data_IF_700918801534
#
_entry.id   IF_700918801534
#
_cell.length_a   1.000
_cell.length_b   1.000
_cell.length_c   1.000
_cell.angle_alpha   90.00
_cell.angle_beta   90.00
_cell.angle_gamma   90.00
#
_symmetry.space_group_name_H-M   'P 1'
#
loop_
_entity.id
_entity.type
_entity.pdbx_description
1 polymer ?
#
# COMPACT_ATOMS: atom_id res chain seq x y z
N UNK A 1 5.17 3.20 11.82
CA UNK A 1 6.72 3.18 11.42
C UNK A 1 6.94 2.90 10.98
N UNK A 2 6.97 1.65 10.51
CA UNK A 2 7.40 0.45 9.13
C UNK A 2 7.05 1.27 8.09
N UNK A 3 5.37 1.13 7.89
CA UNK A 3 4.67 1.87 6.83
C UNK A 3 5.51 3.24 6.56
N UNK A 4 5.75 4.43 7.12
CA UNK A 4 6.23 5.62 7.14
C UNK A 4 8.10 5.96 6.58
N UNK A 5 9.11 4.96 6.97
CA UNK A 5 9.68 4.98 7.09
C UNK A 5 10.15 3.74 5.61
N UNK A 6 9.61 3.18 5.09
CA UNK A 6 9.33 2.13 4.34
C UNK A 6 8.98 3.04 3.20
N UNK A 7 7.58 3.33 2.94
CA UNK A 7 7.24 4.05 1.68
C UNK A 7 7.85 5.44 0.97
N UNK A 8 7.93 4.91 -0.41
CA UNK A 8 8.39 6.12 -0.96
C UNK A 8 7.28 6.82 -1.77
N UNK A 9 6.73 6.30 -2.78
CA UNK A 9 5.17 6.57 -3.68
C UNK A 9 4.05 5.76 -3.39
N UNK A 10 3.42 5.64 -4.17
CA UNK A 10 2.17 4.86 -4.88
C UNK A 10 2.21 5.45 -5.95
N UNK A 11 0.87 4.99 -6.84
CA UNK A 11 0.43 5.18 -7.99
C UNK A 11 -0.32 3.89 -8.50
N UNK A 12 -1.73 4.22 -9.47
CA UNK A 12 -2.94 3.63 -9.37
C UNK A 12 -2.98 2.66 -10.64
N UNK A 13 -3.59 1.62 -11.14
CA UNK A 13 -3.43 1.16 -12.52
C UNK A 13 -5.44 0.43 -12.40
N UNK A 14 -6.10 1.28 -12.03
CA UNK A 14 -7.24 0.42 -12.19
C UNK A 14 -7.35 0.40 -10.54
N UNK A 15 -8.11 -1.12 -10.19
CA UNK A 15 -8.26 -1.75 -8.87
C UNK A 15 -7.07 -2.07 -8.47
N UNK A 16 -5.49 -1.72 -9.18
CA UNK A 16 -4.19 -1.90 -8.89
C UNK A 16 -3.70 -1.05 -7.77
N UNK A 17 -3.29 -1.04 -6.66
CA UNK A 17 -2.27 -0.10 -6.22
C UNK A 17 -0.98 -0.46 -5.91
N UNK A 18 -0.05 0.35 -6.57
CA UNK A 18 1.23 -0.28 -6.88
C UNK A 18 2.01 1.19 -5.66
N UNK A 19 2.76 0.32 -4.67
CA UNK A 19 3.50 1.20 -3.57
C UNK A 19 4.72 0.18 -3.72
N UNK A 20 5.82 1.77 -4.08
CA UNK A 20 7.15 1.78 -4.04
C UNK A 20 7.26 2.18 -2.58
N UNK A 21 8.76 1.08 -1.96
CA UNK A 21 9.25 1.22 -0.83
C UNK A 21 10.66 1.50 -1.04
N UNK A 22 11.41 1.74 -0.15
CA UNK A 22 12.91 1.60 0.45
C UNK A 22 13.24 -0.19 -0.18
N UNK A 23 14.15 -0.07 -0.77
CA UNK A 23 14.34 -1.23 -1.18
C UNK A 23 14.79 -2.87 -0.06
N UNK A 24 14.83 -3.98 0.07
CA UNK A 24 14.01 -4.56 1.23
C UNK A 24 13.27 -4.62 1.91
N UNK A 25 12.66 -3.62 1.93
CA UNK A 25 11.76 -2.89 2.65
C UNK A 25 9.61 -3.80 2.24
N UNK A 26 9.42 -3.86 1.03
CA UNK A 26 8.27 -4.08 0.57
C UNK A 26 7.37 -5.32 1.33
N UNK A 27 7.93 -6.77 2.06
CA UNK A 27 7.63 -7.81 2.49
C UNK A 27 7.28 -6.84 4.04
N UNK A 28 7.59 -5.92 4.50
CA UNK A 28 7.41 -5.19 6.33
C UNK A 28 6.52 -4.62 5.87
N UNK A 29 6.44 -3.37 4.92
CA UNK A 29 5.68 -2.29 4.96
C UNK A 29 3.96 -3.05 4.40
N UNK A 30 4.28 -4.62 3.24
CA UNK A 30 2.60 -5.28 3.07
C UNK A 30 2.39 -5.82 4.08
N UNK A 31 3.51 -6.38 5.11
CA UNK A 31 3.08 -6.96 6.55
C UNK A 31 2.30 -5.62 7.88
N UNK A 32 2.76 -4.92 7.21
CA UNK A 32 2.28 -3.38 8.06
C UNK A 32 0.92 -2.73 7.30
N UNK A 33 0.86 -3.19 5.99
CA UNK A 33 -0.26 -2.73 5.35
C UNK A 33 -1.62 -3.78 5.75
N UNK A 34 -1.29 -5.13 5.63
CA UNK A 34 -2.05 -6.03 6.20
C UNK A 34 -2.86 -6.15 7.40
N UNK A 35 -1.95 -5.64 8.47
CA UNK A 35 -2.37 -4.90 9.90
C UNK A 35 -2.98 -4.15 10.12
N UNK A 36 -3.54 -2.92 9.03
CA UNK A 36 -4.33 -2.35 9.12
C UNK A 36 -5.70 -2.79 8.22
N UNK A 37 -6.25 -3.87 8.16
CA UNK A 37 -7.62 -4.10 7.96
C UNK A 37 -8.11 -3.46 7.28
N UNK A 38 -7.86 -3.08 6.12
CA UNK A 38 -8.39 -2.26 5.09
C UNK A 38 -9.81 -2.90 4.08
N UNK A 39 -10.46 -3.18 4.67
CA UNK A 39 -11.82 -4.03 3.94
C UNK A 39 -11.84 -3.66 1.90
N UNK A 40 -11.33 -2.60 2.27
CA UNK A 40 -11.15 -1.96 0.16
C UNK A 40 -10.17 -3.07 -0.59
N UNK A 41 -9.15 -3.08 0.67
CA UNK A 41 -8.02 -4.12 -0.25
C UNK A 41 -8.43 -5.58 -0.06
N UNK A 42 -8.60 -6.37 -1.18
CA UNK A 42 -8.69 -7.98 -1.33
C UNK A 42 -7.32 -8.20 -1.00
N UNK A 43 -5.76 -8.40 -1.38
CA UNK A 43 -4.88 -8.97 -0.94
C UNK A 43 -3.50 -7.99 -1.25
N UNK A 44 -2.75 -8.08 -0.78
CA UNK A 44 -0.90 -7.79 -2.08
C UNK A 44 -0.45 -9.18 -1.94
N UNK A 45 0.91 -8.73 -2.88
CA UNK A 45 2.22 -9.30 -3.16
C UNK A 45 3.35 -8.32 -3.03
N UNK A 46 4.22 -8.46 -2.54
CA UNK A 46 5.22 -7.75 -2.25
C UNK A 46 6.64 -8.56 -2.85
N UNK A 47 7.23 -8.14 -3.44
CA UNK A 47 9.02 -8.48 -3.73
C UNK A 47 9.56 -7.52 -3.29
N UNK A 48 10.76 -7.20 -3.98
CA UNK A 48 12.03 -5.87 -2.95
C UNK A 48 11.97 -4.94 -2.53
N UNK A 49 11.20 -4.11 -3.22
CA UNK A 49 10.99 -2.73 -3.87
C UNK A 49 9.73 -2.25 -3.77
N UNK A 50 8.48 -2.68 -4.40
CA UNK A 50 7.42 -2.82 -4.58
C UNK A 50 6.57 -3.71 -4.04
N UNK A 51 4.88 -3.61 -3.82
CA UNK A 51 4.17 -4.27 -3.12
C UNK A 51 2.51 -3.60 -4.23
N UNK A 52 2.48 -4.98 -4.60
CA UNK A 52 1.06 -4.71 -5.86
C UNK A 52 -0.01 -5.38 -4.65
N UNK A 53 -1.23 -4.24 -4.93
CA UNK A 53 -2.50 -4.72 -3.65
C UNK A 53 -3.50 -4.48 -5.08
N UNK A 54 -4.30 -6.06 -4.94
CA UNK A 54 -5.43 -6.22 -5.09
C UNK A 54 -6.53 -5.60 -4.58
N UNK A 55 -7.42 -4.60 -4.96
CA UNK A 55 -8.68 -3.40 -4.69
C UNK A 55 -9.55 -3.96 -4.79
N UNK A 56 -10.83 -3.97 -4.22
CA UNK A 56 -12.19 -3.74 -5.16
C UNK A 56 -12.59 -3.26 -5.98
N UNK A 57 -12.52 -1.66 -6.25
CA UNK A 57 -12.84 -1.52 -7.51
C UNK A 57 -11.39 0.40 -7.24
N UNK A 58 -11.70 0.64 -8.83
CA UNK A 58 -11.03 1.61 -9.13
C UNK A 58 -11.26 3.16 -7.79
N UNK A 59 -12.57 3.40 -7.26
CA UNK A 59 -12.61 4.16 -6.41
C UNK A 59 -12.19 4.09 -5.33
N UNK A 60 -12.20 2.74 -5.06
CA UNK A 60 -11.67 2.31 -3.39
C UNK A 60 -10.44 2.45 -3.47
N UNK A 61 -9.92 2.33 -4.65
CA UNK A 61 -8.34 2.46 -4.69
C UNK A 61 -8.25 3.76 -4.67
N UNK A 62 -8.83 4.72 -4.55
CA UNK A 62 -8.25 6.37 -4.78
C UNK A 62 -8.57 6.62 -2.96
N UNK A 63 -9.70 5.93 -2.41
CA UNK A 63 -10.10 5.76 -0.69
C UNK A 63 -9.10 5.37 0.02
N UNK A 64 -8.42 4.50 -0.25
CA UNK A 64 -7.29 3.70 0.32
C UNK A 64 -5.80 4.60 -0.06
N UNK A 65 -5.58 4.82 -1.05
CA UNK A 65 -4.86 5.81 -1.25
C UNK A 65 -5.05 7.35 0.01
N UNK A 66 -5.67 8.04 -0.27
CA UNK A 66 -6.05 8.99 0.94
C UNK A 66 -5.82 8.68 2.43
N UNK A 67 -6.85 7.51 2.48
CA UNK A 67 -6.18 6.91 4.18
C UNK A 67 -4.63 6.54 4.45
N UNK A 68 -4.37 6.36 3.37
CA UNK A 68 -2.45 5.86 3.83
C UNK A 68 -1.93 7.05 3.68
N UNK A 69 -2.12 8.17 2.94
CA UNK A 69 -1.59 9.44 2.26
C UNK A 69 -1.75 10.20 4.17
N UNK A 70 -2.98 10.05 4.54
CA UNK A 70 -3.17 10.44 6.18
C UNK A 70 -2.30 9.95 7.19
N UNK A 71 -1.99 8.37 7.23
CA UNK A 71 -1.27 8.02 8.12
C UNK A 71 0.12 7.71 7.76
N UNK A 72 0.41 8.14 6.90
CA UNK A 72 2.16 8.66 6.63
C UNK A 72 2.63 10.01 6.87
N UNK A 73 2.04 10.94 6.82
CA UNK A 73 1.79 12.00 6.81
C UNK A 73 1.65 12.47 8.28
N UNK A 74 1.46 11.96 9.47
CA UNK A 74 1.29 11.76 10.87
C UNK A 74 2.85 11.60 11.12
#
# INVERSE_FOLDING_TARGET
RILRDGYMSMDMAQNILVIKTVSGMAMAVAAALDALHFNEIVGCIAGDDTIMCAVRSADDTILVMDKLKKLIAG
#
